data_IF_292877357451
#
_entry.id   IF_292877357451
#
_cell.length_a   1.000
_cell.length_b   1.000
_cell.length_c   1.000
_cell.angle_alpha   90.00
_cell.angle_beta   90.00
_cell.angle_gamma   90.00
#
_symmetry.space_group_name_H-M   'P 1'
#
loop_
_entity.id
_entity.type
_entity.pdbx_description
1 polymer ?
#
# COMPACT_ATOMS: atom_id res chain seq x y z
N UNK A 1 2.95 -20.40 10.71
CA UNK A 1 2.74 -19.57 9.47
C UNK A 1 1.86 -18.50 10.62
N UNK A 2 2.08 -17.20 10.50
CA UNK A 2 1.18 -16.64 11.95
C UNK A 2 0.36 -16.18 10.10
N UNK A 3 -0.68 -16.63 10.59
CA UNK A 3 -2.28 -16.14 9.52
C UNK A 3 -3.07 -14.56 10.05
N UNK A 4 -2.70 -14.06 10.91
CA UNK A 4 -2.97 -12.83 11.29
C UNK A 4 -3.14 -11.34 10.03
N UNK A 5 -1.86 -11.64 9.26
CA UNK A 5 -2.22 -10.50 8.27
C UNK A 5 -3.35 -10.66 7.28
N UNK A 6 -3.68 -12.34 6.98
CA UNK A 6 -4.61 -13.07 5.93
C UNK A 6 -6.14 -12.18 6.98
N UNK A 7 -6.13 -12.71 8.07
CA UNK A 7 -7.32 -12.07 9.12
C UNK A 7 -7.55 -10.92 8.85
N UNK A 8 -6.38 -9.76 9.26
CA UNK A 8 -6.64 -7.98 9.07
C UNK A 8 -6.98 -7.68 7.55
N UNK A 9 -6.76 -8.17 6.77
CA UNK A 9 -6.92 -8.28 5.06
C UNK A 9 -7.93 -8.34 4.96
N UNK A 10 -8.74 -8.93 4.88
CA UNK A 10 -10.18 -9.34 4.98
C UNK A 10 -11.03 -8.78 5.74
N UNK A 11 -10.87 -8.82 7.11
CA UNK A 11 -11.50 -7.97 8.17
C UNK A 11 -11.55 -6.25 7.47
N UNK A 12 -10.83 -5.81 7.15
CA UNK A 12 -10.56 -4.45 6.19
C UNK A 12 -11.75 -4.54 4.94
N UNK A 13 -11.28 -5.76 3.80
CA UNK A 13 -11.92 -5.95 3.22
C UNK A 13 -14.05 -6.11 2.89
N UNK A 14 -13.99 -6.55 4.33
CA UNK A 14 -15.47 -6.62 4.19
C UNK A 14 -16.02 -5.41 5.18
N UNK A 15 -15.17 -4.94 5.61
CA UNK A 15 -15.73 -3.62 6.05
C UNK A 15 -15.63 -2.29 4.72
N UNK A 16 -14.89 -2.26 4.07
CA UNK A 16 -14.67 -2.40 3.28
C UNK A 16 -16.16 -1.94 2.10
N UNK A 17 -16.52 -3.23 1.76
CA UNK A 17 -17.65 -3.37 1.24
C UNK A 17 -18.98 -3.52 1.58
N UNK A 18 -19.05 -3.40 3.14
CA UNK A 18 -19.90 -2.86 3.75
C UNK A 18 -20.05 -1.47 4.12
N UNK A 19 -19.16 -0.45 3.88
CA UNK A 19 -18.79 1.14 3.46
C UNK A 19 -19.23 1.43 1.96
N UNK A 20 -19.34 0.09 1.02
CA UNK A 20 -19.07 0.45 -0.29
C UNK A 20 -21.16 1.21 -0.50
N UNK A 21 -20.70 2.32 -1.37
CA UNK A 21 -21.97 2.81 -2.01
C UNK A 21 -22.01 3.16 -3.27
N UNK A 22 -22.63 2.70 -4.61
CA UNK A 22 -22.82 2.99 -5.82
C UNK A 22 -22.94 4.33 -6.09
N UNK A 23 -23.02 5.06 -5.60
CA UNK A 23 -22.72 6.63 -5.99
C UNK A 23 -21.28 6.96 -5.06
N UNK A 24 -20.26 6.25 -4.81
CA UNK A 24 -18.57 6.50 -4.96
C UNK A 24 -18.47 7.13 -5.73
N UNK A 25 -17.29 8.07 -6.03
CA UNK A 25 -16.69 8.25 -7.25
C UNK A 25 -15.09 6.90 -7.11
N UNK A 26 -14.84 7.20 -8.53
CA UNK A 26 -14.46 6.01 -9.10
C UNK A 26 -13.03 5.87 -8.33
N UNK A 27 -11.99 6.45 -7.74
CA UNK A 27 -10.64 6.65 -7.14
C UNK A 27 -11.19 5.85 -5.55
N UNK A 28 -12.71 5.90 -5.18
CA UNK A 28 -12.66 5.03 -3.89
C UNK A 28 -13.46 3.40 -4.15
N UNK A 29 -13.73 3.84 -5.04
CA UNK A 29 -14.19 2.08 -5.68
C UNK A 29 -13.19 1.70 -6.33
N UNK A 30 -12.12 2.07 -6.39
CA UNK A 30 -10.45 1.64 -7.20
C UNK A 30 -9.79 1.18 -6.07
N UNK A 31 -9.90 1.92 -4.98
CA UNK A 31 -9.12 1.73 -3.67
C UNK A 31 -9.77 0.23 -2.78
N UNK A 32 -11.05 0.13 -3.19
CA UNK A 32 -12.19 -1.00 -2.53
C UNK A 32 -11.25 -2.15 -3.16
N UNK A 33 -11.67 -2.41 -4.64
CA UNK A 33 -11.00 -3.41 -5.22
C UNK A 33 -9.72 -3.61 -5.01
N UNK A 34 -8.78 -2.62 -4.95
CA UNK A 34 -7.80 -2.80 -4.31
C UNK A 34 -7.32 -3.84 -2.98
N UNK A 35 -8.13 -2.96 -1.80
CA UNK A 35 -8.14 -3.87 -0.56
C UNK A 35 -8.57 -5.49 -0.87
N UNK A 36 -9.29 -5.53 -1.49
CA UNK A 36 -9.62 -7.48 -2.47
C UNK A 36 -8.68 -7.95 -2.71
N UNK A 37 -8.11 -7.33 -3.76
CA UNK A 37 -7.02 -7.99 -4.77
C UNK A 37 -5.78 -7.98 -3.47
N UNK A 38 -5.56 -7.71 -2.93
CA UNK A 38 -4.55 -7.45 -1.80
C UNK A 38 -4.75 -8.65 -0.46
N UNK A 39 -5.86 -9.11 0.15
CA UNK A 39 -6.67 -10.34 0.60
C UNK A 39 -6.50 -11.35 0.12
N UNK A 40 -7.25 -10.91 -1.34
CA UNK A 40 -6.35 -12.56 -1.72
C UNK A 40 -5.20 -13.08 -2.42
N UNK A 41 -4.57 -11.78 -2.37
CA UNK A 41 -2.78 -11.86 -2.67
C UNK A 41 -2.36 -12.51 -2.07
N UNK A 42 -2.44 -11.86 -0.55
CA UNK A 42 -2.11 -12.17 0.90
C UNK A 42 -2.59 -13.98 1.13
N UNK A 43 -3.96 -14.40 0.84
CA UNK A 43 -4.20 -15.67 1.06
C UNK A 43 -3.85 -16.80 -0.11
N UNK A 44 -3.26 -16.25 -1.04
CA UNK A 44 -2.77 -17.37 -2.16
C UNK A 44 -1.37 -17.29 -1.77
N UNK A 45 -0.72 -16.31 -1.59
CA UNK A 45 0.72 -16.00 -1.24
C UNK A 45 0.90 -17.09 0.21
N UNK A 46 0.09 -17.15 1.02
CA UNK A 46 -0.05 -18.22 2.43
C UNK A 46 -0.34 -19.71 2.00
N UNK A 47 -1.25 -20.03 1.04
CA UNK A 47 -1.15 -21.02 0.30
C UNK A 47 0.01 -21.80 -0.73
N UNK A 48 0.51 -20.67 -1.76
CA UNK A 48 1.34 -21.09 -2.04
C UNK A 48 2.89 -21.36 -1.35
N UNK A 49 3.09 -20.39 -0.66
CA UNK A 49 3.99 -20.67 0.22
C UNK A 49 4.03 -21.79 1.37
N UNK A 50 2.85 -21.93 2.03
CA UNK A 50 2.64 -22.93 3.19
C UNK A 50 2.49 -24.22 2.51
N UNK A 51 1.54 -24.40 1.83
CA UNK A 51 1.17 -25.73 1.22
C UNK A 51 2.28 -26.55 -0.14
N UNK A 52 2.51 -25.34 -0.84
CA UNK A 52 3.28 -25.83 -2.05
C UNK A 52 4.83 -26.08 -1.69
N UNK A 53 4.98 -25.06 -0.91
CA UNK A 53 6.48 -24.51 -0.56
C UNK A 53 7.15 -23.51 -1.97
N UNK A 54 6.32 -23.45 -2.41
CA UNK A 54 6.84 -22.44 -3.86
C UNK A 54 7.25 -20.74 -3.68
N UNK A 55 7.91 -20.50 -4.17
CA UNK A 55 8.35 -19.13 -4.24
C UNK A 55 7.04 -17.90 -4.72
N UNK A 56 6.61 -17.33 -3.89
CA UNK A 56 5.57 -16.41 -4.21
C UNK A 56 5.51 -14.83 -4.65
N UNK A 57 6.60 -14.64 -5.02
CA UNK A 57 7.21 -13.29 -4.88
C UNK A 57 6.39 -12.73 -6.61
N UNK A 58 6.78 -13.80 -7.57
CA UNK A 58 5.60 -13.23 -8.47
C UNK A 58 4.09 -12.67 -8.03
N UNK A 59 3.49 -13.37 -7.73
CA UNK A 59 2.23 -12.75 -7.01
C UNK A 59 2.27 -11.31 -6.61
N UNK A 60 3.28 -11.57 -5.76
CA UNK A 60 3.34 -10.17 -4.87
C UNK A 60 3.49 -8.96 -5.84
N UNK A 61 4.84 -9.19 -6.36
CA UNK A 61 5.73 -8.04 -7.55
C UNK A 61 4.27 -7.66 -8.12
N UNK A 62 3.24 -8.57 -9.07
CA UNK A 62 2.45 -8.18 -9.91
C UNK A 62 1.48 -7.21 -8.43
N UNK A 63 0.94 -7.22 -7.70
CA UNK A 63 -0.28 -6.48 -6.79
C UNK A 63 0.59 -5.67 -6.64
N UNK A 64 1.65 -5.54 -6.14
CA UNK A 64 2.11 -4.25 -5.53
C UNK A 64 2.38 -3.38 -6.85
N UNK A 65 2.49 -3.61 -7.73
CA UNK A 65 2.72 -3.00 -8.91
C UNK A 65 1.49 -2.39 -9.60
N UNK A 66 0.42 -2.77 -9.43
CA UNK A 66 -1.27 -2.49 -9.31
C UNK A 66 -1.63 -1.70 -8.62
N UNK A 67 -1.15 -1.45 -7.29
CA UNK A 67 -1.50 -1.22 -6.09
C UNK A 67 -1.09 0.46 -5.85
N UNK A 68 0.09 0.28 -6.34
CA UNK A 68 1.35 1.79 -6.97
C UNK A 68 0.49 2.75 -7.69
N UNK A 69 -0.14 2.00 -8.61
CA UNK A 69 -0.89 2.86 -9.71
C UNK A 69 -2.75 3.19 -9.08
N UNK A 70 -3.17 2.45 -8.59
CA UNK A 70 -4.34 2.48 -7.77
C UNK A 70 -4.36 3.88 -6.60
N UNK A 71 -3.34 3.66 -6.19
CA UNK A 71 -3.19 4.48 -4.32
C UNK A 71 -2.69 6.32 -5.36
N UNK A 72 -2.12 6.15 -6.51
CA UNK A 72 -1.14 7.27 -6.44
C UNK A 72 -3.02 7.82 -7.57
N UNK A 73 -3.02 7.10 -8.23
CA UNK A 73 -4.80 7.87 -8.41
C UNK A 73 -5.31 8.10 -8.24
N UNK A 74 -5.83 7.77 -6.70
CA UNK A 74 -6.53 7.97 -5.59
C UNK A 74 -5.87 9.05 -5.18
N UNK A 75 -4.61 9.19 -4.55
CA UNK A 75 -3.73 10.84 -4.73
C UNK A 75 -3.82 12.30 -5.32
N UNK A 76 -4.29 11.72 -6.95
CA UNK A 76 -4.28 12.47 -7.86
C UNK A 76 -5.74 13.28 -7.49
N UNK A 77 -6.53 12.39 -7.30
CA UNK A 77 -7.94 13.49 -6.97
C UNK A 77 -8.19 13.77 -5.46
N UNK A 78 -7.45 13.64 -4.75
CA UNK A 78 -7.69 13.63 -3.52
C UNK A 78 -6.87 15.48 -3.43
N UNK A 79 -5.20 15.65 -4.01
CA UNK A 79 -4.60 16.67 -3.92
C UNK A 79 -4.69 17.86 -4.12
N UNK A 80 -4.57 18.66 -4.11
CA UNK A 80 -5.10 19.96 -4.67
C UNK A 80 -3.82 21.15 -5.11
N UNK A 81 -2.66 20.41 -5.02
CA UNK A 81 -1.55 21.13 -5.25
C UNK A 81 -1.38 20.78 -6.69
N UNK A 82 -1.13 22.11 -7.46
CA UNK A 82 -0.80 21.17 -8.89
C UNK A 82 0.52 20.94 -9.49
N UNK A 83 1.26 21.04 -8.11
CA UNK A 83 2.79 20.43 -8.35
C UNK A 83 3.08 19.03 -8.49
N UNK A 84 1.77 18.60 -7.05
CA UNK A 84 1.92 17.22 -6.79
C UNK A 84 1.06 16.69 -7.74
N UNK A 85 0.17 17.20 -7.87
CA UNK A 85 -0.70 16.39 -9.28
C UNK A 85 0.43 16.15 -10.74
N UNK A 86 1.37 17.21 -10.93
CA UNK A 86 2.37 16.33 -12.23
C UNK A 86 3.50 15.58 -11.74
N UNK A 87 3.95 16.00 -10.20
CA UNK A 87 4.47 14.55 -9.59
C UNK A 87 3.82 13.49 -10.38
N UNK A 88 2.25 13.01 -9.48
CA UNK A 88 1.53 11.78 -9.75
C UNK A 88 1.79 11.41 -11.51
N UNK A 89 1.40 12.40 -12.04
CA UNK A 89 1.26 12.28 -13.71
C UNK A 89 2.58 11.47 -14.21
N UNK A 90 3.50 12.11 -13.92
CA UNK A 90 5.15 11.58 -14.35
C UNK A 90 5.70 10.57 -13.53
N UNK A 91 4.82 9.88 -12.42
CA UNK A 91 4.60 8.66 -11.84
C UNK A 91 4.18 7.63 -12.83
N UNK A 92 2.50 7.72 -12.98
CA UNK A 92 2.24 7.05 -13.62
C UNK A 92 2.68 6.54 -14.97
N UNK A 93 4.17 7.22 -15.74
CA UNK A 93 4.87 7.00 -17.22
C UNK A 93 5.90 6.25 -16.50
N UNK A 94 6.82 6.72 -15.59
CA UNK A 94 7.48 6.12 -15.33
C UNK A 94 8.00 5.53 -14.13
N UNK A 95 7.24 5.10 -13.28
CA UNK A 95 6.98 3.94 -12.81
C UNK A 95 6.78 2.78 -13.30
N UNK A 96 5.32 2.38 -14.15
CA UNK A 96 5.52 1.58 -14.93
C UNK A 96 6.72 0.65 -15.90
N UNK A 97 7.48 1.66 -16.28
CA UNK A 97 8.44 1.77 -17.42
C UNK A 97 9.82 0.96 -16.52
N UNK A 98 10.07 1.89 -15.32
CA UNK A 98 11.42 1.45 -14.26
C UNK A 98 10.61 -0.37 -13.81
N UNK A 99 9.26 -0.05 -13.36
CA UNK A 99 8.64 -1.52 -12.67
C UNK A 99 9.12 -2.88 -13.69
N UNK A 100 8.69 -2.79 -15.40
CA UNK A 100 9.38 -3.47 -16.57
C UNK A 100 10.87 -3.79 -16.51
N UNK A 101 11.33 -2.54 -16.39
CA UNK A 101 12.56 -2.91 -16.57
C UNK A 101 13.33 -3.46 -15.49
N UNK A 102 12.94 -3.25 -14.13
CA UNK A 102 13.35 -4.15 -12.83
C UNK A 102 13.09 -5.18 -13.05
N UNK A 103 11.40 -5.77 -13.67
CA UNK A 103 11.37 -7.57 -13.57
C UNK A 103 12.06 -7.52 -14.78
N UNK A 104 12.55 -7.41 -15.86
CA UNK A 104 13.20 -8.19 -16.96
C UNK A 104 14.72 -7.77 -16.89
N UNK A 105 15.31 -6.68 -16.44
CA UNK A 105 16.95 -6.56 -16.57
C UNK A 105 17.54 -6.54 -15.72
N UNK A 106 16.90 -6.28 -13.99
CA UNK A 106 17.48 -5.97 -12.70
C UNK A 106 17.47 -6.70 -12.13
N UNK A 107 15.96 -7.75 -11.75
CA UNK A 107 15.64 -8.00 -10.48
C UNK A 107 15.25 -9.83 -10.90
N UNK A 108 14.39 -9.66 -12.07
CA UNK A 108 14.17 -10.88 -13.04
C UNK A 108 12.46 -10.68 -12.32
N UNK A 109 11.40 -11.29 -12.62
CA UNK A 109 10.08 -11.41 -12.35
C UNK A 109 9.59 -12.47 -11.13
N UNK A 110 10.48 -13.56 -10.86
CA UNK A 110 10.31 -14.28 -9.99
C UNK A 110 10.91 -14.39 -8.58
N UNK A 111 11.78 -12.92 -8.65
CA UNK A 111 12.46 -12.66 -7.18
C UNK A 111 12.14 -11.11 -6.65
N UNK A 112 12.00 -11.00 -4.91
CA UNK A 112 11.25 -9.96 -4.69
C UNK A 112 11.93 -8.55 -5.50
N UNK A 113 11.31 -7.68 -6.17
CA UNK A 113 11.29 -6.53 -6.54
C UNK A 113 11.63 -4.95 -5.70
N UNK A 114 12.65 -5.83 -4.58
CA UNK A 114 12.92 -4.73 -3.77
C UNK A 114 13.15 -3.01 -4.05
N UNK A 115 13.79 -3.02 -5.17
CA UNK A 115 13.83 -1.79 -5.96
C UNK A 115 12.84 -0.96 -6.32
N UNK A 116 11.87 -1.40 -6.84
CA UNK A 116 10.46 -1.12 -7.37
C UNK A 116 9.65 -0.94 -6.32
N UNK A 117 9.85 -1.70 -5.06
CA UNK A 117 9.19 -1.58 -3.48
C UNK A 117 9.45 -0.39 -3.20
N UNK A 118 10.64 0.27 -3.28
CA UNK A 118 11.09 0.95 -2.52
C UNK A 118 10.73 2.24 -3.08
N UNK A 119 11.32 2.50 -4.43
CA UNK A 119 10.52 3.56 -5.45
C UNK A 119 9.18 3.74 -5.37
N UNK A 120 7.99 3.01 -5.31
CA UNK A 120 6.97 2.75 -5.39
C UNK A 120 6.06 3.65 -3.99
N UNK A 121 6.75 3.13 -2.83
CA UNK A 121 6.57 3.36 -1.62
C UNK A 121 7.12 4.28 -1.04
N UNK A 122 8.31 5.04 -1.82
CA UNK A 122 8.54 6.26 -1.44
C UNK A 122 8.08 7.52 -1.91
N UNK A 123 7.18 7.03 -2.76
CA UNK A 123 6.10 8.31 -3.65
C UNK A 123 5.12 8.10 -2.83
N UNK A 124 4.49 6.54 -2.37
CA UNK A 124 3.21 6.82 -1.63
C UNK A 124 3.29 7.46 -0.36
N UNK A 125 4.59 7.53 0.63
CA UNK A 125 4.87 8.02 1.49
C UNK A 125 4.83 9.99 1.24
N UNK A 126 5.65 9.92 0.27
CA UNK A 126 5.19 11.47 -0.53
C UNK A 126 3.74 12.08 -0.52
N UNK A 127 3.08 10.97 -1.37
CA UNK A 127 1.71 11.93 -1.28
C UNK A 127 1.00 11.72 -0.15
N UNK A 128 1.17 10.43 0.73
CA UNK A 128 0.40 10.70 2.05
C UNK A 128 0.41 11.89 2.98
N UNK A 129 2.02 12.36 3.24
CA UNK A 129 2.76 13.58 3.67
C UNK A 129 2.10 14.48 2.94
N UNK A 130 2.17 14.78 1.66
CA UNK A 130 1.53 16.35 0.99
C UNK A 130 0.25 16.16 1.64
N UNK A 131 -1.11 15.01 1.46
CA UNK A 131 -1.79 14.89 1.61
C UNK A 131 -2.46 15.67 3.53
N UNK A 132 -1.71 15.26 4.49
CA UNK A 132 -1.65 15.39 5.49
C UNK A 132 -1.01 16.66 5.89
N UNK A 133 -0.11 17.22 5.00
CA UNK A 133 0.39 18.73 5.23
C UNK A 133 -0.95 19.13 4.93
N UNK A 134 -1.52 19.23 3.40
CA UNK A 134 -2.82 19.98 2.90
C UNK A 134 -4.16 19.97 4.26
N UNK A 135 -4.13 19.13 4.80
CA UNK A 135 -4.93 19.11 5.75
C UNK A 135 -4.81 19.93 7.13
N UNK A 136 -3.33 19.98 7.57
CA UNK A 136 -2.79 21.30 8.34
C UNK A 136 -3.04 22.56 8.21
N UNK A 137 -3.06 22.58 6.51
CA UNK A 137 -2.84 24.27 6.69
C UNK A 137 -4.67 24.77 6.41
N UNK A 138 -5.59 23.50 5.99
CA UNK A 138 -6.56 24.01 5.48
C UNK A 138 -7.44 24.50 7.03
N UNK A 139 -8.17 25.60 6.80
CA UNK A 139 -8.83 26.35 7.55
C UNK A 139 -9.94 26.26 7.97
N UNK A 140 -10.33 24.79 7.63
CA UNK A 140 -11.37 24.08 7.90
C UNK A 140 -11.30 23.17 9.71
N UNK A 141 -12.34 24.04 10.30
CA UNK A 141 -12.87 23.85 11.28
C UNK A 141 -12.70 21.99 11.81
N UNK A 142 -13.25 21.22 11.26
CA UNK A 142 -13.87 19.76 11.27
C UNK A 142 -12.53 18.76 11.98
N UNK A 143 -12.84 18.26 12.03
CA UNK A 143 -12.37 17.43 13.16
C UNK A 143 -11.18 16.59 11.91
N UNK A 144 -10.08 16.61 12.06
CA UNK A 144 -9.24 15.77 11.29
C UNK A 144 -9.41 14.34 11.26
N UNK A 145 -9.68 13.79 12.22
CA UNK A 145 -10.09 12.19 12.27
C UNK A 145 -11.62 11.75 11.94
N UNK A 146 -12.52 12.47 11.47
CA UNK A 146 -13.80 12.44 10.76
C UNK A 146 -13.29 12.31 9.31
N UNK A 147 -12.12 12.55 8.59
CA UNK A 147 -11.62 12.58 7.36
C UNK A 147 -11.03 11.09 6.98
N UNK A 148 -11.91 10.26 6.37
CA UNK A 148 -11.59 8.73 5.58
C UNK A 148 -10.14 9.34 4.94
N UNK A 149 -9.62 9.53 4.47
CA UNK A 149 -8.67 10.04 3.49
C UNK A 149 -7.39 10.65 4.45
N UNK A 150 -7.63 11.18 5.60
CA UNK A 150 -6.64 11.01 6.73
C UNK A 150 -5.94 9.89 7.18
N UNK A 151 -7.03 8.66 7.84
CA UNK A 151 -7.05 7.55 7.79
C UNK A 151 -6.20 6.36 6.83
N UNK A 152 -6.38 6.98 5.45
CA UNK A 152 -5.93 6.18 4.38
C UNK A 152 -4.15 6.56 4.44
N UNK A 153 -4.12 7.85 4.57
CA UNK A 153 -2.72 8.61 4.57
C UNK A 153 -1.75 8.04 5.62
N UNK A 154 -2.32 8.03 6.57
CA UNK A 154 -1.71 6.94 8.31
C UNK A 154 -1.52 6.00 7.57
N UNK A 155 -2.38 4.81 7.10
CA UNK A 155 -2.32 3.88 6.91
C UNK A 155 -1.02 3.39 6.12
N UNK A 156 -0.89 4.44 4.59
CA UNK A 156 0.39 3.95 3.82
C UNK A 156 1.38 4.60 4.27
N UNK A 157 1.40 5.84 5.02
CA UNK A 157 2.91 6.39 6.10
C UNK A 157 3.34 5.50 6.92
N UNK A 158 2.73 4.58 7.33
CA UNK A 158 3.13 3.76 8.64
C UNK A 158 3.82 2.34 7.61
N UNK A 159 2.89 2.42 6.75
CA UNK A 159 3.27 0.71 6.39
C UNK A 159 4.50 1.10 5.31
N UNK A 160 4.74 1.86 4.29
CA UNK A 160 5.87 2.02 3.56
C UNK A 160 7.07 2.67 4.42
N UNK A 161 6.50 3.13 5.43
CA UNK A 161 7.50 3.77 6.58
C UNK A 161 8.38 3.11 7.32
N UNK A 162 7.86 1.52 7.09
CA UNK A 162 8.36 0.56 8.02
C UNK A 162 8.64 0.01 7.18
N UNK A 163 7.94 -0.47 6.18
CA UNK A 163 8.24 -1.81 5.03
C UNK A 163 9.37 -0.86 4.24
N UNK A 164 9.75 -0.36 3.50
CA UNK A 164 10.38 0.41 2.49
C UNK A 164 11.85 0.49 3.11
N UNK A 165 12.12 0.94 4.27
CA UNK A 165 13.73 1.03 4.33
C UNK A 165 14.49 -0.40 4.81
N UNK A 166 13.04 -1.13 5.34
CA UNK A 166 13.44 -2.64 5.40
C UNK A 166 13.83 -3.28 4.60
N UNK A 167 13.13 -3.35 3.47
CA UNK A 167 13.03 -4.15 1.90
C UNK A 167 14.22 -3.46 1.03
N UNK A 168 14.73 -2.45 0.69
CA UNK A 168 15.89 -1.93 0.73
C UNK A 168 16.81 -2.12 1.39
N UNK A 169 16.95 -2.72 2.50
CA UNK A 169 18.25 -3.09 2.97
C UNK A 169 18.01 -4.55 2.82
N UNK A 170 16.97 -5.32 1.79
CA UNK A 170 16.66 -6.88 2.62
C UNK A 170 18.20 -7.52 2.10
N UNK A 171 18.50 -7.47 0.95
CA UNK A 171 19.11 -7.92 0.13
C UNK A 171 20.82 -8.19 1.07
N UNK A 172 20.80 -7.09 1.67
CA UNK A 172 21.84 -6.99 2.13
C UNK A 172 22.32 -7.70 3.26
N UNK A 173 21.12 -7.62 4.32
CA UNK A 173 20.35 -8.04 5.45
C UNK A 173 20.79 -9.74 5.22
N UNK A 174 20.24 -10.30 4.19
CA UNK A 174 20.17 -11.45 3.81
C UNK A 174 21.69 -12.28 3.65
N UNK A 175 22.40 -11.17 2.89
CA UNK A 175 23.95 -11.89 2.44
C UNK A 175 24.65 -11.51 4.04
N UNK A 176 24.58 -10.88 4.88
CA UNK A 176 25.41 -10.84 6.02
C UNK A 176 24.83 -10.53 7.14
N UNK A 177 23.86 -10.91 7.38
CA UNK A 177 22.87 -11.29 9.25
C UNK A 177 21.41 -11.96 8.60
N UNK A 178 21.82 -13.14 7.91
CA UNK A 178 20.54 -14.08 7.75
C UNK A 178 19.49 -13.92 8.81
N UNK A 179 20.05 -14.33 9.96
CA UNK A 179 18.95 -14.70 11.31
C UNK A 179 18.05 -13.21 11.50
N UNK A 180 18.92 -12.33 11.51
CA UNK A 180 18.48 -11.26 11.83
C UNK A 180 17.58 -10.63 10.58
N UNK A 181 17.94 -10.69 9.30
CA UNK A 181 16.73 -10.81 8.32
C UNK A 181 15.83 -11.30 8.79
N UNK A 182 15.61 -12.90 8.80
CA UNK A 182 14.61 -13.74 8.76
C UNK A 182 13.56 -13.53 9.79
N UNK A 183 14.29 -13.04 10.89
CA UNK A 183 13.02 -12.81 12.60
C UNK A 183 12.58 -11.55 12.40
N UNK A 184 13.14 -10.66 11.64
CA UNK A 184 12.52 -8.99 11.43
C UNK A 184 12.06 -9.19 10.64
N UNK A 185 12.17 -10.09 9.32
CA UNK A 185 11.14 -9.91 8.35
C UNK A 185 9.66 -9.91 8.81
N UNK A 186 9.19 -11.11 9.28
CA UNK A 186 7.92 -11.24 10.19
C UNK A 186 7.28 -9.68 10.86
N UNK A 187 8.22 -9.60 12.04
CA UNK A 187 7.50 -8.41 12.75
C UNK A 187 7.69 -7.26 11.99
N UNK A 188 8.22 -7.07 10.86
CA UNK A 188 8.45 -5.53 9.98
C UNK A 188 7.06 -5.49 9.44
N UNK A 189 6.78 -6.78 8.49
CA UNK A 189 6.08 -6.86 7.50
C UNK A 189 4.64 -7.25 7.86
N UNK A 190 4.50 -7.96 8.76
CA UNK A 190 3.04 -8.65 9.43
C UNK A 190 2.66 -7.66 10.36
N UNK A 191 3.62 -6.55 11.23
CA UNK A 191 3.21 -5.44 12.13
C UNK A 191 2.61 -4.61 11.32
N UNK A 192 3.33 -4.12 9.75
CA UNK A 192 2.87 -2.91 9.10
C UNK A 192 1.80 -3.30 8.67
N UNK A 193 1.54 -5.07 8.18
CA UNK A 193 0.59 -5.01 7.41
C UNK A 193 -0.86 -5.19 8.02
N UNK A 194 -0.64 -5.33 9.20
CA UNK A 194 -1.97 -5.44 10.62
C UNK A 194 -2.07 -4.40 10.63
N UNK A 195 -1.27 -2.95 10.92
CA UNK A 195 -1.84 -1.48 11.64
C UNK A 195 -2.07 -0.91 9.82
N UNK A 196 -1.86 -1.35 8.99
CA UNK A 196 -2.26 -0.58 7.78
C UNK A 196 -3.95 -1.11 7.35
N UNK A 197 -3.97 -1.86 7.54
CA UNK A 197 -5.77 -2.76 7.44
C UNK A 197 -6.65 -2.20 8.95
N UNK A 198 -5.69 -2.10 9.97
CA UNK A 198 -6.83 -1.67 11.04
C UNK A 198 -6.68 -0.33 10.72
N UNK A 199 -5.70 0.52 10.22
CA UNK A 199 -6.16 2.22 9.83
C UNK A 199 -7.56 1.79 8.64
N UNK A 200 -7.27 1.52 7.70
CA UNK A 200 -8.07 1.19 6.56
C UNK A 200 -9.44 1.01 6.94
N UNK A 201 -9.67 -0.14 7.71
CA UNK A 201 -11.04 -0.58 8.45
C UNK A 201 -11.51 1.13 9.28
N UNK A 202 -10.53 1.69 10.32
CA UNK A 202 -10.69 3.11 10.89
C UNK A 202 -11.83 4.08 9.76
N UNK A 203 -10.78 4.29 8.65
CA UNK A 203 -10.92 5.04 7.31
C UNK A 203 -12.16 4.91 6.84
N UNK A 204 -12.55 3.91 6.57
CA UNK A 204 -13.77 2.95 6.07
C UNK A 204 -15.13 3.03 7.24
N UNK A 205 -15.07 3.32 7.67
CA UNK A 205 -15.97 3.41 9.34
C UNK A 205 -16.63 5.06 9.53
N UNK A 206 -15.42 5.83 8.63
CA UNK A 206 -15.42 7.19 8.95
C UNK A 206 -16.88 7.50 8.73
N UNK A 207 -17.72 8.47 9.00
CA UNK A 207 -18.95 8.78 8.48
C UNK A 207 -19.27 10.35 7.39
N UNK A 208 -17.80 10.43 7.17
CA UNK A 208 -17.56 12.09 6.69
C UNK A 208 -18.29 11.68 4.91
N UNK A 209 -19.02 12.53 4.55
CA UNK A 209 -20.15 12.16 3.34
C UNK A 209 -18.12 12.11 2.42
N UNK A 210 -18.34 11.66 1.28
CA UNK A 210 -17.30 11.90 0.59
C UNK A 210 -17.23 12.28 0.13
N UNK A 211 -18.20 13.63 -0.39
CA UNK A 211 -18.49 14.38 -1.47
C UNK A 211 -18.82 16.01 -0.57
N UNK A 212 -17.51 16.58 -1.16
CA UNK A 212 -18.11 18.05 -1.85
C UNK A 212 -17.38 18.15 -2.84
#
# INVERSE_FOLDING_TARGET
MEFYPVIFSWAASIVALIAFRRWMPLHFKLLLVFVFLYAFADTAGAIIGSYYKLKNHFLYNLVWGIQYIIIAYFYYHMLHSRIIKKVILVFFVLFPIFFFINACWIQGFYTLQTYSIVLGGSFMLLFAVAYIWQLYISTETQSIFRDPVFWFSLAWLFYYGLTAPYLGMLNYLLSNFPNFAYNYYIWVIDVSDCLRNSLLVIGFLCKKPLMK
#
